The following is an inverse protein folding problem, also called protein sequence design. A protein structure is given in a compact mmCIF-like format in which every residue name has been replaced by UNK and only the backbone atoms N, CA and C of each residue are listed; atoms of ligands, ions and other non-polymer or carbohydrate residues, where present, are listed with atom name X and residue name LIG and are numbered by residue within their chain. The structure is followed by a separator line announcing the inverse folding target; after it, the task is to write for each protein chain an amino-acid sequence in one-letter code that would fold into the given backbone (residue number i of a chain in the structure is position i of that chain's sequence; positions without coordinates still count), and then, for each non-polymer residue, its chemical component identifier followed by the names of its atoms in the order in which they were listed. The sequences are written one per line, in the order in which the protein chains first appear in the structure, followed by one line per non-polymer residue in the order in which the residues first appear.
data_IF_387253088460
#
_entry.id   IF_387253088460
#
_cell.length_a   1.000
_cell.length_b   1.000
_cell.length_c   1.000
_cell.angle_alpha   90.00
_cell.angle_beta   90.00
_cell.angle_gamma   90.00
#
_symmetry.space_group_name_H-M   'P 1'
#
loop_
_entity.id
_entity.type
_entity.pdbx_description
1 polymer ?
#
# COMPACT_ATOMS: atom_id res chain seq x y z
N UNK A 1 -0.39 4.60 6.43
CA UNK A 1 -0.84 3.92 4.78
C UNK A 1 -0.66 5.36 4.20
N UNK A 2 -1.74 6.18 4.75
CA UNK A 2 -1.85 7.44 4.02
C UNK A 2 -1.29 8.63 4.22
N UNK A 3 -0.97 8.82 5.99
CA UNK A 3 0.31 9.66 6.37
C UNK A 3 1.28 9.10 6.38
N UNK A 4 2.87 9.86 6.70
CA UNK A 4 2.95 11.39 5.90
C UNK A 4 2.72 11.65 4.65
N UNK A 5 2.12 10.63 3.55
CA UNK A 5 2.71 10.81 2.15
C UNK A 5 2.03 12.11 2.15
N UNK A 6 0.50 12.04 2.00
CA UNK A 6 -0.33 13.64 1.74
C UNK A 6 -0.28 14.53 2.16
N UNK A 7 1.28 14.76 2.97
CA UNK A 7 1.61 16.16 3.50
C UNK A 7 3.20 16.48 3.00
N UNK A 8 3.63 15.75 1.98
CA UNK A 8 4.51 15.88 1.10
C UNK A 8 4.59 16.92 -0.45
N UNK A 9 5.61 17.57 -0.56
CA UNK A 9 5.26 18.31 -1.59
C UNK A 9 5.73 16.91 -2.56
N UNK A 10 5.33 17.51 -3.80
CA UNK A 10 5.54 16.18 -4.98
C UNK A 10 4.54 15.37 -4.70
N UNK A 11 3.68 14.94 -3.60
CA UNK A 11 2.23 14.47 -3.92
C UNK A 11 1.27 14.70 -4.92
N UNK A 12 0.74 14.49 -5.85
CA UNK A 12 -0.40 14.56 -6.31
C UNK A 12 -1.40 14.06 -5.88
N UNK A 13 -1.50 12.94 -6.27
CA UNK A 13 -2.81 12.52 -5.01
C UNK A 13 -2.92 11.01 -4.43
N UNK A 14 -3.69 10.17 -3.68
CA UNK A 14 -3.56 8.94 -3.25
C UNK A 14 -4.73 8.76 -3.15
N UNK A 15 -4.61 7.05 -3.36
CA UNK A 15 -6.20 6.59 -3.69
C UNK A 15 -5.68 5.27 -2.44
N UNK A 16 -6.72 4.93 -1.56
CA UNK A 16 -6.73 4.07 -1.05
C UNK A 16 -7.99 2.33 -1.83
N UNK A 17 -7.42 1.01 -1.75
CA UNK A 17 -8.03 0.66 -2.29
C UNK A 17 -7.73 -0.77 -2.14
N UNK A 18 -8.08 -1.63 -2.70
CA UNK A 18 -7.56 -3.40 -3.14
C UNK A 18 -6.61 -3.89 -4.11
N UNK A 19 -5.32 -4.47 -4.50
CA UNK A 19 -4.78 -4.81 -5.35
C UNK A 19 -4.42 -6.42 -5.24
N UNK A 20 -3.52 -6.40 -6.10
CA UNK A 20 -3.08 -8.26 -6.37
C UNK A 20 -4.00 -9.03 -5.93
N UNK A 21 -5.14 -9.11 -6.07
CA UNK A 21 -6.10 -10.36 -5.79
C UNK A 21 -6.54 -10.38 -7.17
N UNK A 22 -7.76 -11.78 -6.81
CA UNK A 22 -8.17 -12.76 -8.34
C UNK A 22 -9.74 -12.27 -8.48
N UNK A 23 -10.21 -11.28 -7.49
CA UNK A 23 -11.75 -10.99 -7.65
C UNK A 23 -11.77 -9.60 -8.61
N UNK A 24 -12.70 -9.58 -9.20
CA UNK A 24 -12.71 -8.48 -10.18
C UNK A 24 -13.79 -7.40 -8.78
N UNK A 25 -13.01 -6.43 -9.53
CA UNK A 25 -14.17 -4.81 -8.71
C UNK A 25 -14.73 -5.16 -7.23
N UNK A 26 -13.74 -6.28 -6.14
CA UNK A 26 -14.45 -6.29 -4.89
C UNK A 26 -15.02 -4.86 -3.85
N UNK A 27 -15.98 -5.67 -3.34
CA UNK A 27 -16.33 -4.89 -2.09
C UNK A 27 -15.69 -5.27 -0.93
N UNK A 28 -15.57 -3.95 0.08
CA UNK A 28 -14.62 -4.36 1.21
C UNK A 28 -15.13 -5.81 2.10
N UNK A 29 -16.52 -6.16 2.33
CA UNK A 29 -16.99 -6.88 2.69
C UNK A 29 -16.03 -8.62 2.40
N UNK A 30 -16.05 -8.28 0.87
CA UNK A 30 -15.48 -9.42 0.07
C UNK A 30 -14.46 -9.51 0.59
N UNK A 31 -12.92 -8.52 0.58
CA UNK A 31 -12.16 -8.48 0.77
C UNK A 31 -12.01 -9.15 2.39
N UNK A 32 -12.54 -8.18 3.27
CA UNK A 32 -12.37 -8.85 4.50
C UNK A 32 -12.58 -10.36 4.95
N UNK A 33 -13.60 -10.87 3.93
CA UNK A 33 -13.50 -12.68 4.00
C UNK A 33 -12.32 -13.28 3.96
N UNK A 34 -11.22 -12.78 3.25
CA UNK A 34 -10.18 -13.05 3.28
C UNK A 34 -9.87 -13.97 2.03
N UNK A 35 -11.43 -14.08 1.15
CA UNK A 35 -11.39 -15.39 0.00
C UNK A 35 -10.64 -14.70 -1.40
N UNK A 36 -10.68 -13.24 -1.39
CA UNK A 36 -10.49 -12.52 -2.58
C UNK A 36 -8.81 -12.63 -2.73
N UNK A 37 -8.39 -12.43 -2.22
CA UNK A 37 -6.35 -12.45 -2.63
C UNK A 37 -5.75 -11.42 -2.71
N UNK A 38 -7.14 -10.27 -2.36
CA UNK A 38 -6.80 -8.68 -2.56
C UNK A 38 -5.73 -8.35 -1.21
N UNK A 39 -4.89 -7.33 -1.45
CA UNK A 39 -4.10 -6.82 -0.19
C UNK A 39 -4.34 -5.17 -0.12
N UNK A 40 -4.96 -4.49 0.76
CA UNK A 40 -4.73 -3.01 1.33
C UNK A 40 -3.82 -2.17 0.59
N UNK A 41 -3.81 -1.39 -0.24
CA UNK A 41 -2.81 -1.01 -0.40
C UNK A 41 -3.42 1.03 -0.86
N UNK A 42 -2.38 1.43 -0.72
CA UNK A 42 -2.65 2.80 -0.99
C UNK A 42 -1.71 3.13 -2.58
N UNK A 43 -2.59 3.42 -3.70
CA UNK A 43 -1.66 4.23 -4.58
C UNK A 43 -1.50 5.41 -4.46
N UNK A 44 -0.23 5.89 -4.66
CA UNK A 44 0.86 7.47 -4.66
C UNK A 44 0.92 7.87 -5.95
N UNK A 45 0.15 8.97 -6.65
CA UNK A 45 0.40 9.79 -8.07
C UNK A 45 1.44 10.85 -7.17
N UNK A 46 3.27 10.81 -7.68
CA UNK A 46 3.77 11.78 -7.48
C UNK A 46 4.27 12.29 -9.09
N UNK A 47 4.97 13.88 -8.18
CA UNK A 47 5.89 14.20 -9.21
C UNK A 47 7.38 14.21 -9.62
N UNK A 48 7.90 13.07 -10.49
CA UNK A 48 9.17 12.55 -9.91
C UNK A 48 10.50 13.80 -9.68
N UNK A 49 10.43 15.08 -10.25
CA UNK A 49 10.89 16.41 -10.19
C UNK A 49 11.00 16.77 -9.14
N UNK A 50 10.03 16.44 -8.02
CA UNK A 50 9.98 16.93 -6.95
C UNK A 50 10.34 16.43 -5.41
N UNK A 51 10.04 14.58 -5.89
CA UNK A 51 9.78 13.43 -4.92
C UNK A 51 10.46 12.64 -5.70
N UNK A 52 11.54 11.42 -4.88
CA UNK A 52 12.20 10.65 -5.99
C UNK A 52 11.32 9.46 -5.10
N UNK A 53 11.15 8.19 -5.91
CA UNK A 53 10.30 6.91 -5.51
C UNK A 53 11.40 6.32 -4.43
N UNK A 54 12.85 6.56 -4.40
CA UNK A 54 13.20 6.25 -3.19
C UNK A 54 13.45 7.10 -1.65
N UNK A 55 12.72 8.41 -1.98
CA UNK A 55 12.22 8.96 -0.93
C UNK A 55 10.87 8.06 -0.44
N UNK A 56 10.04 7.64 -1.51
CA UNK A 56 9.03 7.34 -1.04
C UNK A 56 8.75 5.93 -0.06
N UNK A 57 10.05 4.97 -0.71
CA UNK A 57 10.22 3.99 -0.20
C UNK A 57 10.79 4.24 1.61
N UNK A 58 12.16 5.00 1.64
CA UNK A 58 12.38 5.54 3.04
C UNK A 58 11.44 5.62 3.97
N UNK A 59 10.12 6.83 3.37
CA UNK A 59 9.16 6.42 4.38
C UNK A 59 8.72 5.41 4.93
N UNK A 60 7.88 4.31 3.51
CA UNK A 60 7.15 3.37 3.48
C UNK A 60 8.46 2.14 4.83
N UNK A 61 9.54 2.26 4.61
CA UNK A 61 10.60 1.46 5.14
C UNK A 61 10.21 1.83 6.89
N UNK A 62 9.56 3.10 7.38
CA UNK A 62 9.84 3.50 9.13
C UNK A 62 8.42 3.43 9.44
N UNK A 63 7.80 3.12 8.49
CA UNK A 63 6.51 2.78 8.84
C UNK A 63 5.61 1.56 9.32
N UNK A 64 6.77 0.36 8.48
CA UNK A 64 6.31 -0.78 8.26
C UNK A 64 7.04 -1.95 8.32
N UNK A 65 7.37 -3.26 9.32
CA UNK A 65 8.26 -4.07 9.48
C UNK A 65 8.45 -5.06 8.09
N UNK A 66 9.21 -4.92 7.45
CA UNK A 66 9.29 -5.86 6.21
C UNK A 66 9.33 -7.48 7.04
N UNK A 67 9.49 -7.51 8.30
CA UNK A 67 10.02 -8.87 9.11
C UNK A 67 8.79 -9.46 9.81
N UNK A 68 7.87 -9.04 9.78
CA UNK A 68 6.82 -9.49 11.09
C UNK A 68 6.16 -10.34 9.09
N UNK A 69 5.98 -11.56 9.33
CA UNK A 69 5.38 -12.32 8.41
C UNK A 69 3.50 -12.86 8.73
N UNK A 70 3.71 -12.09 9.18
CA UNK A 70 1.60 -12.51 9.73
C UNK A 70 1.10 -10.96 9.92
N UNK A 71 1.68 -9.87 9.34
CA UNK A 71 0.75 -8.67 8.84
C UNK A 71 1.56 -7.61 9.94
N UNK A 72 0.44 -6.29 10.19
CA UNK A 72 1.41 -5.03 10.64
C UNK A 72 0.34 -4.67 11.65
N UNK A 73 1.47 -4.66 12.94
CA UNK A 73 0.88 -4.50 13.77
C UNK A 73 -0.41 -5.16 14.91
N UNK A 74 -1.62 -4.69 14.92
CA UNK A 74 -3.18 -5.62 16.05
C UNK A 74 -3.79 -6.31 14.21
N UNK A 75 -3.29 -5.88 13.10
CA UNK A 75 -3.82 -6.28 11.98
C UNK A 75 -3.12 -7.94 11.57
N UNK A 76 -3.99 -8.69 11.25
CA UNK A 76 -3.19 -9.82 10.82
C UNK A 76 -4.36 -10.69 9.72
N UNK A 77 -2.59 -11.01 8.85
CA UNK A 77 -3.19 -12.13 7.56
C UNK A 77 -2.76 -11.56 6.45
N UNK A 78 -3.04 -12.19 5.43
CA UNK A 78 -1.97 -12.28 4.44
C UNK A 78 -2.62 -10.54 3.46
N UNK A 79 -3.48 -9.66 3.61
CA UNK A 79 -4.35 -8.59 3.15
C UNK A 79 -3.54 -7.45 3.80
N UNK A 80 -2.65 -7.93 4.90
CA UNK A 80 -2.07 -7.06 5.73
C UNK A 80 -0.63 -6.88 5.65
N UNK A 81 0.40 -8.16 4.64
CA UNK A 81 1.58 -8.26 4.43
C UNK A 81 2.34 -6.82 3.98
N UNK A 82 2.94 -6.66 4.52
CA UNK A 82 4.34 -5.64 3.79
C UNK A 82 4.36 -5.62 2.11
N UNK A 83 3.96 -5.03 1.48
CA UNK A 83 4.31 -5.23 -0.16
C UNK A 83 4.19 -4.10 -0.74
N UNK A 84 5.20 -3.67 -1.89
CA UNK A 84 5.33 -2.58 -2.96
C UNK A 84 4.92 -3.23 -3.98
N UNK A 85 4.13 -2.24 -5.05
CA UNK A 85 3.34 -2.83 -6.14
C UNK A 85 4.21 -1.62 -6.68
N UNK A 86 4.75 -2.00 -8.12
CA UNK A 86 5.80 -1.06 -8.85
C UNK A 86 4.91 -0.83 -10.26
N UNK A 87 5.14 -0.21 -10.95
CA UNK A 87 4.35 0.12 -12.22
C UNK A 87 5.85 -0.12 -13.37
N UNK A 88 6.92 0.04 -13.13
CA UNK A 88 7.88 0.29 -13.98
C UNK A 88 9.20 -0.78 -13.71
N UNK A 89 9.86 -1.23 -14.51
CA UNK A 89 11.12 -2.12 -14.32
C UNK A 89 12.77 -1.21 -13.26
#
# INVERSE_FOLDING_TARGET
MIQPFDELDGIESIFSGYTAGHTKNPTYQEVKSHQTGHTEAVEIIFDPEKISFDDLLTIYWQQTDPTDAFGQFEDRGDNYRPVIFYFND
#
